data_IF_609720487491
#
_entry.id   IF_609720487491
#
_cell.length_a   1.000
_cell.length_b   1.000
_cell.length_c   1.000
_cell.angle_alpha   90.00
_cell.angle_beta   90.00
_cell.angle_gamma   90.00
#
_symmetry.space_group_name_H-M   'P 1'
#
loop_
_entity.id
_entity.type
_entity.pdbx_description
1 polymer ?
#
# COMPACT_ATOMS: atom_id res chain seq x y z
N UNK A 1 -23.46 -15.87 6.38
CA UNK A 1 -22.40 -16.00 7.62
C UNK A 1 -21.84 -14.37 7.05
N UNK A 2 -21.39 -13.46 8.58
CA UNK A 2 -21.22 -12.29 8.02
C UNK A 2 -20.03 -12.87 9.48
N UNK A 3 -19.08 -12.26 8.85
CA UNK A 3 -17.84 -12.63 9.86
C UNK A 3 -17.46 -10.57 10.24
N UNK A 4 -17.21 -10.57 11.38
CA UNK A 4 -16.70 -8.85 11.79
C UNK A 4 -15.46 -9.22 12.55
N UNK A 5 -14.46 -8.79 11.54
CA UNK A 5 -13.22 -8.87 12.61
C UNK A 5 -12.45 -7.30 12.86
N UNK A 6 -12.04 -7.19 13.88
CA UNK A 6 -11.05 -5.85 14.11
C UNK A 6 -9.70 -6.44 13.78
N UNK A 7 -8.58 -5.24 13.38
CA UNK A 7 -7.33 -4.92 12.83
C UNK A 7 -6.95 -4.04 14.76
N UNK A 8 -5.95 -4.36 15.42
CA UNK A 8 -4.55 -3.68 15.85
C UNK A 8 -3.31 -3.51 15.08
N UNK A 9 -2.61 -2.58 15.77
CA UNK A 9 -2.08 -1.48 15.54
C UNK A 9 -0.44 -1.97 16.72
N UNK A 10 0.12 -3.08 16.39
CA UNK A 10 1.16 -3.56 17.24
C UNK A 10 2.99 -2.89 17.22
N UNK A 11 2.39 -1.81 16.60
CA UNK A 11 4.01 -1.14 16.84
C UNK A 11 3.76 -0.76 17.43
N UNK A 12 5.34 -0.07 17.98
CA UNK A 12 5.84 1.01 19.15
C UNK A 12 4.62 1.98 19.08
N UNK A 13 4.17 2.46 20.26
CA UNK A 13 3.85 3.98 20.20
C UNK A 13 2.32 3.78 19.69
N UNK A 14 1.71 2.49 19.49
CA UNK A 14 0.19 2.07 18.90
C UNK A 14 -0.53 0.97 19.50
N UNK A 15 -1.87 1.08 19.96
CA UNK A 15 -2.20 -0.05 20.81
C UNK A 15 -2.28 -0.06 22.80
N UNK A 16 -1.76 1.10 22.74
CA UNK A 16 -1.07 1.00 24.81
C UNK A 16 -1.90 0.00 25.50
N UNK A 17 -3.17 -0.21 25.52
CA UNK A 17 -3.61 -0.92 26.49
C UNK A 17 -3.51 -2.45 26.27
N UNK A 18 -2.97 -2.57 24.42
CA UNK A 18 -2.77 -4.17 24.12
C UNK A 18 -0.94 -4.49 24.74
N UNK A 19 -0.11 -3.42 24.31
CA UNK A 19 0.94 -3.36 24.60
C UNK A 19 1.08 -3.77 25.85
N UNK A 20 0.86 -3.19 26.55
CA UNK A 20 0.57 -2.83 28.18
C UNK A 20 0.21 -4.48 28.85
N UNK A 21 -0.77 -5.11 28.28
CA UNK A 21 -1.29 -6.30 28.85
C UNK A 21 -0.65 -7.15 28.56
N UNK A 22 0.79 -7.20 27.25
CA UNK A 22 1.34 -8.03 26.99
C UNK A 22 2.64 -7.82 26.54
N UNK A 23 3.85 -7.91 27.90
CA UNK A 23 5.24 -7.57 28.35
C UNK A 23 5.88 -8.07 26.58
N UNK A 24 5.61 -9.57 26.62
CA UNK A 24 6.45 -10.14 25.18
C UNK A 24 6.26 -9.11 23.80
N UNK A 25 4.88 -9.13 23.38
CA UNK A 25 4.59 -7.94 22.67
C UNK A 25 5.04 -6.97 22.24
N UNK A 26 4.73 -5.94 23.46
CA UNK A 26 5.52 -4.93 23.96
C UNK A 26 7.35 -5.30 23.69
N UNK A 27 7.71 -5.69 24.12
CA UNK A 27 9.35 -6.02 23.70
C UNK A 27 9.77 -6.46 22.36
N UNK A 28 8.90 -7.42 21.86
CA UNK A 28 9.02 -7.63 19.97
C UNK A 28 8.66 -5.63 19.76
N UNK A 29 7.67 -5.34 19.73
CA UNK A 29 7.83 -3.98 18.80
C UNK A 29 8.62 -3.12 19.05
N UNK A 30 9.31 -3.04 19.99
CA UNK A 30 10.35 -2.45 20.36
C UNK A 30 11.82 -2.63 19.75
N UNK A 31 11.79 -3.93 20.17
CA UNK A 31 12.52 -4.58 18.28
C UNK A 31 12.65 -4.05 17.05
N UNK A 32 11.34 -4.73 16.78
CA UNK A 32 10.89 -4.27 14.58
C UNK A 32 11.12 -2.92 14.57
N UNK A 33 10.84 -2.23 15.71
CA UNK A 33 10.92 -0.65 15.55
C UNK A 33 12.45 0.15 15.72
N UNK A 34 13.32 -1.01 16.63
CA UNK A 34 14.78 -0.88 16.27
C UNK A 34 15.39 -1.02 14.81
N UNK A 35 14.88 -2.26 14.69
CA UNK A 35 15.44 -2.60 13.50
C UNK A 35 14.88 -1.76 11.92
N UNK A 36 13.68 -1.22 12.09
CA UNK A 36 13.56 -0.61 11.31
C UNK A 36 14.04 1.02 11.08
N UNK A 37 14.29 1.36 12.34
CA UNK A 37 15.32 2.87 12.66
C UNK A 37 16.67 2.59 11.68
N UNK A 38 17.37 1.45 12.21
CA UNK A 38 18.50 0.96 11.82
C UNK A 38 18.48 1.10 10.48
N UNK A 39 17.24 0.42 9.66
CA UNK A 39 17.33 -0.31 8.24
C UNK A 39 17.12 0.55 7.55
N UNK A 40 16.86 2.30 8.16
CA UNK A 40 16.83 3.68 7.21
C UNK A 40 18.32 3.95 7.01
N UNK A 41 19.74 3.71 7.66
CA UNK A 41 20.97 4.26 7.71
C UNK A 41 21.59 3.23 7.44
N UNK A 42 21.86 1.92 7.20
CA UNK A 42 22.74 0.88 7.60
C UNK A 42 21.71 -0.50 6.74
N UNK A 43 22.65 -1.70 6.17
CA UNK A 43 22.43 -2.89 4.94
C UNK A 43 20.86 -3.67 6.26
N UNK A 44 19.96 -4.34 5.82
CA UNK A 44 19.24 -5.16 6.57
C UNK A 44 20.06 -5.45 7.62
N UNK A 45 21.00 -6.79 6.87
CA UNK A 45 21.87 -7.51 8.06
C UNK A 45 22.23 -6.98 8.89
N UNK A 46 23.00 -5.57 8.77
CA UNK A 46 23.44 -4.96 9.83
C UNK A 46 22.85 -4.24 11.17
N UNK A 47 21.55 -4.01 10.47
CA UNK A 47 20.67 -3.27 10.86
C UNK A 47 19.73 -4.44 11.92
N UNK A 48 19.88 -5.34 11.48
CA UNK A 48 19.28 -7.00 12.36
C UNK A 48 20.61 -7.08 13.61
N UNK A 49 21.53 -7.29 13.43
CA UNK A 49 22.67 -7.44 14.25
C UNK A 49 23.10 -6.43 15.13
N UNK A 50 22.77 -5.32 14.53
CA UNK A 50 22.93 -4.13 15.62
C UNK A 50 21.49 -4.25 16.81
N UNK A 51 20.46 -4.21 15.99
CA UNK A 51 19.00 -3.92 16.59
C UNK A 51 19.10 -5.48 17.99
N UNK A 52 19.34 -6.78 17.63
CA UNK A 52 19.70 -7.41 18.22
C UNK A 52 20.35 -7.02 19.51
N UNK A 53 21.49 -7.10 19.31
CA UNK A 53 22.90 -6.48 20.19
C UNK A 53 22.59 -5.18 20.97
N UNK A 54 21.65 -4.71 20.80
CA UNK A 54 21.04 -3.51 21.90
C UNK A 54 19.66 -3.76 22.39
N UNK A 55 19.22 -4.58 22.04
CA UNK A 55 17.56 -5.37 22.16
C UNK A 55 18.54 -5.96 23.78
N UNK A 56 19.12 -7.05 23.35
CA UNK A 56 20.06 -7.93 24.31
C UNK A 56 20.62 -7.51 25.49
N UNK A 57 21.27 -5.73 25.45
CA UNK A 57 22.03 -5.17 26.57
C UNK A 57 20.97 -4.24 27.56
N UNK A 58 19.37 -4.36 26.75
CA UNK A 58 18.79 -3.37 27.18
C UNK A 58 17.77 -4.01 27.98
N UNK A 59 17.99 -5.56 27.53
CA UNK A 59 16.66 -6.83 28.68
C UNK A 59 15.46 -7.19 27.82
N UNK A 60 15.70 -6.26 26.54
CA UNK A 60 14.50 -6.45 25.31
C UNK A 60 14.47 -7.69 24.72
N UNK A 61 13.68 -8.68 25.00
CA UNK A 61 13.92 -9.77 24.61
C UNK A 61 14.80 -10.48 24.53
N UNK A 62 15.67 -10.05 25.89
CA UNK A 62 16.81 -10.90 25.52
C UNK A 62 17.35 -12.12 25.88
N UNK A 63 16.45 -13.04 26.63
CA UNK A 63 16.18 -14.30 26.56
C UNK A 63 15.95 -15.41 25.66
N UNK A 64 15.24 -14.60 24.63
CA UNK A 64 14.72 -15.22 23.78
C UNK A 64 16.09 -15.12 22.36
N UNK A 65 16.25 -13.52 21.94
CA UNK A 65 17.45 -13.09 21.23
C UNK A 65 18.74 -13.79 21.69
N UNK A 66 19.23 -14.20 23.04
CA UNK A 66 20.44 -15.08 23.08
C UNK A 66 20.17 -15.95 22.70
N UNK A 67 19.43 -17.17 22.91
CA UNK A 67 18.85 -18.61 22.39
C UNK A 67 18.83 -18.65 20.83
N UNK A 68 18.12 -17.53 20.59
CA UNK A 68 17.64 -17.94 18.86
C UNK A 68 18.05 -16.97 17.99
N UNK A 69 19.23 -16.46 18.76
CA UNK A 69 20.00 -15.50 17.75
C UNK A 69 20.00 -15.58 16.16
N UNK A 70 20.51 -16.66 16.07
CA UNK A 70 20.38 -16.96 14.19
C UNK A 70 19.22 -16.88 13.58
N UNK A 71 17.91 -18.02 14.52
CA UNK A 71 17.20 -17.84 13.53
C UNK A 71 16.04 -16.40 13.75
N UNK A 72 16.07 -15.91 14.76
CA UNK A 72 15.47 -14.44 15.14
C UNK A 72 16.56 -13.48 13.29
N UNK A 73 17.59 -13.20 13.40
CA UNK A 73 18.16 -12.86 12.68
C UNK A 73 17.77 -13.02 10.95
N UNK A 74 17.80 -14.14 10.89
CA UNK A 74 17.34 -14.78 9.52
C UNK A 74 15.79 -14.28 9.08
N UNK A 75 14.82 -14.89 10.05
CA UNK A 75 13.39 -14.05 10.04
C UNK A 75 13.48 -13.01 9.70
N UNK A 76 13.97 -11.85 10.21
CA UNK A 76 14.27 -10.69 10.66
C UNK A 76 14.40 -10.21 9.15
N UNK A 77 15.47 -10.40 8.55
CA UNK A 77 15.63 -10.37 7.07
C UNK A 77 15.12 -10.34 6.46
N UNK A 78 14.60 -11.76 6.09
CA UNK A 78 13.26 -12.34 5.50
C UNK A 78 11.48 -11.69 5.45
N UNK A 79 11.74 -11.32 6.55
CA UNK A 79 10.01 -10.52 6.68
C UNK A 79 10.09 -9.05 6.16
N UNK A 80 11.77 -8.15 6.69
CA UNK A 80 11.60 -6.92 6.40
C UNK A 80 11.37 -7.35 4.49
N UNK A 81 12.34 -7.90 3.66
CA UNK A 81 12.36 -7.92 2.40
C UNK A 81 10.80 -8.24 1.99
N UNK A 82 9.77 -9.24 2.68
CA UNK A 82 8.97 -9.32 2.36
C UNK A 82 7.94 -7.53 2.17
N UNK A 83 8.13 -7.77 3.63
CA UNK A 83 7.42 -5.89 3.48
C UNK A 83 8.21 -4.93 2.83
N UNK A 84 9.18 -4.93 2.41
CA UNK A 84 9.55 -4.13 0.98
C UNK A 84 8.93 -4.33 0.03
N UNK A 85 8.58 -5.06 -0.70
CA UNK A 85 8.39 -5.94 -1.99
C UNK A 85 7.12 -5.86 -1.72
N UNK A 86 6.08 -6.34 -0.78
CA UNK A 86 4.65 -5.48 -1.13
C UNK A 86 4.01 -4.16 -0.86
N UNK A 87 5.28 -3.12 -0.07
CA UNK A 87 4.82 -1.82 -0.02
C UNK A 87 4.94 -1.77 -1.79
N UNK A 88 6.13 -2.04 -2.24
CA UNK A 88 6.66 -1.61 -3.57
C UNK A 88 5.06 -1.64 -4.97
N UNK A 89 4.45 -3.02 -4.80
CA UNK A 89 3.39 -3.38 -5.15
C UNK A 89 2.56 -3.05 -5.01
N UNK A 90 2.00 -2.51 -3.98
CA UNK A 90 1.49 -1.43 -3.26
C UNK A 90 1.10 -0.07 -4.18
N UNK A 91 2.42 0.34 -3.63
CA UNK A 91 2.76 2.23 -4.58
C UNK A 91 2.47 1.70 -6.24
N UNK A 92 3.12 0.42 -6.61
CA UNK A 92 2.29 0.46 -7.89
C UNK A 92 1.41 0.46 -8.93
N UNK A 93 0.40 -0.67 -7.41
CA UNK A 93 -0.99 -0.53 -8.24
C UNK A 93 -1.80 0.08 -7.71
N UNK A 94 -1.31 1.53 -6.98
CA UNK A 94 -1.99 2.70 -6.49
C UNK A 94 -1.83 3.60 -7.65
N UNK A 95 -0.48 3.52 -7.97
CA UNK A 95 -0.43 4.88 -8.88
C UNK A 95 -1.14 4.35 -10.35
N UNK A 96 -1.11 2.89 -10.85
CA UNK A 96 -1.72 2.27 -11.82
C UNK A 96 -3.48 2.81 -11.85
N UNK A 97 -4.24 2.29 -10.69
CA UNK A 97 -5.16 2.92 -10.38
C UNK A 97 -5.54 4.48 -10.72
N UNK A 98 -4.68 5.43 -10.13
CA UNK A 98 -4.64 6.84 -10.44
C UNK A 98 -4.97 7.21 -11.77
N UNK A 99 -4.00 6.42 -12.33
CA UNK A 99 -3.28 6.66 -14.03
C UNK A 99 -5.21 6.25 -15.01
N UNK A 100 -5.16 4.67 -14.37
CA UNK A 100 -6.47 4.39 -14.94
C UNK A 100 -7.58 5.08 -14.70
N UNK A 101 -7.89 5.73 -13.79
CA UNK A 101 -9.45 6.51 -12.94
C UNK A 101 -9.02 7.72 -13.65
N UNK A 102 -8.13 8.72 -13.81
CA UNK A 102 -7.89 9.53 -14.61
C UNK A 102 -8.16 9.69 -15.91
N UNK A 103 -7.58 8.32 -17.29
CA UNK A 103 -7.97 8.31 -18.15
C UNK A 103 -9.49 7.75 -18.55
N UNK A 104 -10.06 6.99 -17.19
CA UNK A 104 -11.57 6.57 -17.22
C UNK A 104 -12.23 8.02 -17.08
N UNK A 105 -12.01 8.65 -16.13
CA UNK A 105 -12.79 10.07 -15.61
C UNK A 105 -12.61 11.21 -16.94
N UNK A 106 -11.82 10.81 -17.63
CA UNK A 106 -11.84 11.81 -18.75
C UNK A 106 -12.56 11.27 -20.22
N UNK A 107 -12.42 9.75 -20.66
CA UNK A 107 -13.26 9.10 -21.39
C UNK A 107 -14.51 9.71 -21.07
N UNK A 108 -15.16 9.19 -19.91
CA UNK A 108 -16.44 9.05 -19.67
C UNK A 108 -17.14 10.93 -19.80
N UNK A 109 -16.27 11.94 -19.08
CA UNK A 109 -16.69 13.45 -19.50
C UNK A 109 -16.40 13.67 -20.94
N UNK A 110 -15.70 12.95 -21.63
CA UNK A 110 -15.63 13.39 -23.23
C UNK A 110 -17.15 12.64 -23.71
N UNK A 111 -17.45 11.12 -23.07
CA UNK A 111 -18.70 10.61 -23.80
C UNK A 111 -19.98 11.24 -23.14
N UNK A 112 -19.74 11.21 -21.65
CA UNK A 112 -20.98 13.07 -21.38
C UNK A 112 -21.16 13.86 -22.59
N UNK A 113 -20.10 14.75 -22.26
CA UNK A 113 -20.22 15.74 -23.43
C UNK A 113 -20.77 15.54 -24.76
N UNK A 114 -20.31 14.39 -25.78
CA UNK A 114 -21.07 13.91 -26.76
C UNK A 114 -22.11 13.66 -26.79
N UNK A 115 -22.89 12.79 -25.56
CA UNK A 115 -24.09 12.42 -25.28
C UNK A 115 -24.89 13.77 -25.43
N UNK A 116 -24.54 14.70 -24.55
CA UNK A 116 -25.83 15.91 -24.84
C UNK A 116 -25.11 16.82 -25.95
N UNK A 117 -24.20 16.84 -26.57
CA UNK A 117 -24.01 17.71 -28.28
C UNK A 117 -24.95 16.94 -28.97
N UNK A 118 -25.21 15.68 -29.04
CA UNK A 118 -25.50 14.70 -29.96
C UNK A 118 -27.11 14.87 -29.41
N UNK A 119 -28.18 14.99 -28.74
CA UNK A 119 -29.07 15.43 -28.08
C UNK A 119 -29.54 17.10 -28.44
N UNK A 120 -28.57 17.69 -28.80
CA UNK A 120 -28.59 19.15 -28.94
C UNK A 120 -28.28 19.23 -30.79
N UNK A 121 -28.15 18.32 -31.15
CA UNK A 121 -29.06 18.07 -32.85
C UNK A 121 -27.42 18.04 -33.43
N UNK A 122 -26.57 18.54 -32.74
CA UNK A 122 -25.00 18.05 -33.45
C UNK A 122 -24.39 17.28 -34.11
N UNK A 123 -24.18 17.09 -35.33
CA UNK A 123 -23.46 15.51 -35.93
C UNK A 123 -22.54 15.02 -35.70
N UNK A 124 -22.24 13.72 -35.23
CA UNK A 124 -21.07 13.17 -35.19
C UNK A 124 -20.02 13.16 -35.26
N UNK A 125 -19.50 13.86 -36.60
CA UNK A 125 -18.49 14.72 -37.34
C UNK A 125 -17.51 15.60 -36.80
N UNK A 126 -18.68 16.45 -36.03
CA UNK A 126 -18.23 17.87 -34.98
C UNK A 126 -17.92 17.40 -34.04
N UNK A 127 -18.78 16.23 -33.42
CA UNK A 127 -18.80 16.47 -32.07
C UNK A 127 -17.14 15.44 -31.74
N UNK A 128 -17.07 14.89 -32.53
CA UNK A 128 -15.60 14.25 -33.00
C UNK A 128 -14.77 15.04 -33.20
N UNK A 129 -14.62 15.97 -33.38
CA UNK A 129 -13.51 16.98 -34.07
C UNK A 129 -13.70 18.08 -32.49
N UNK A 130 -14.63 18.14 -31.84
CA UNK A 130 -14.69 19.01 -30.42
C UNK A 130 -14.08 18.19 -29.58
N UNK A 131 -14.16 17.00 -29.17
CA UNK A 131 -14.20 15.87 -28.35
C UNK A 131 -12.38 15.31 -28.64
N UNK A 132 -11.82 15.61 -29.82
CA UNK A 132 -10.66 15.22 -29.90
C UNK A 132 -10.85 13.73 -30.15
N UNK A 133 -11.94 13.05 -30.92
CA UNK A 133 -11.42 11.63 -31.19
C UNK A 133 -12.51 11.16 -32.38
N UNK A 134 -12.64 9.69 -32.38
CA UNK A 134 -13.25 9.24 -33.19
C UNK A 134 -14.57 9.53 -33.75
N UNK A 135 -15.25 10.03 -35.02
CA UNK A 135 -16.52 10.00 -34.76
C UNK A 135 -17.17 8.54 -34.89
N UNK A 136 -16.54 7.10 -35.18
CA UNK A 136 -17.56 6.00 -35.04
C UNK A 136 -17.80 5.83 -33.56
N UNK A 137 -16.30 6.02 -32.88
CA UNK A 137 -16.29 6.21 -30.99
C UNK A 137 -17.53 6.98 -30.76
N UNK A 138 -17.42 8.18 -30.95
CA UNK A 138 -19.08 8.77 -30.83
C UNK A 138 -20.12 8.74 -31.04
N UNK A 139 -20.22 7.80 -32.50
CA UNK A 139 -21.82 7.15 -32.90
C UNK A 139 -21.99 5.76 -31.97
N UNK A 140 -20.70 5.17 -31.48
CA UNK A 140 -20.99 3.92 -30.37
C UNK A 140 -21.50 4.65 -28.78
N UNK A 141 -20.88 5.74 -28.50
CA UNK A 141 -21.57 6.11 -27.22
C UNK A 141 -22.74 6.44 -27.54
N UNK A 142 -23.26 7.28 -28.11
CA UNK A 142 -24.36 7.48 -28.68
C UNK A 142 -25.21 6.43 -28.49
N UNK A 143 -24.95 5.44 -29.19
CA UNK A 143 -25.81 4.11 -29.33
C UNK A 143 -26.01 3.08 -28.00
N UNK A 144 -25.01 3.46 -27.44
CA UNK A 144 -25.20 2.53 -25.77
C UNK A 144 -26.35 3.32 -24.90
N UNK A 145 -26.75 4.83 -25.13
CA UNK A 145 -27.79 5.50 -24.24
C UNK A 145 -29.01 5.25 -24.95
N UNK A 146 -29.04 4.68 -25.73
CA UNK A 146 -30.49 4.63 -26.61
C UNK A 146 -31.31 3.47 -26.22
#
# INVERSE_FOLDING_TARGET
>A
LELRAVMLNVNAGHSPGLLEACQTLKEYSLYVDRVRRHAQELPVEEAVERAIRECIGEGILAEFLEKNRAEARKMSIYEYDQERHMRQEREQSYEKGLAQGFTDGQTEGKRSMAVNLARSGMPAEEIARIAETDADLIREWIREQI
#
